data_IF_716289232038
#
_entry.id   IF_716289232038
#
_cell.length_a   1.000
_cell.length_b   1.000
_cell.length_c   1.000
_cell.angle_alpha   90.00
_cell.angle_beta   90.00
_cell.angle_gamma   90.00
#
_symmetry.space_group_name_H-M   'P 1'
#
loop_
_entity.id
_entity.type
_entity.pdbx_description
1 polymer ?
#
# COMPACT_ATOMS: atom_id res chain seq x y z
N UNK A 1 -33.47 55.83 18.32
CA UNK A 1 -32.88 55.48 19.12
C UNK A 1 -32.86 53.98 19.13
N UNK A 2 -32.15 53.33 19.78
CA UNK A 2 -31.71 52.12 20.42
C UNK A 2 -32.98 51.21 20.55
N UNK A 3 -32.58 49.65 19.84
CA UNK A 3 -32.11 48.65 19.59
C UNK A 3 -32.16 47.87 19.68
N UNK A 4 -31.14 46.63 19.33
CA UNK A 4 -31.13 45.30 19.44
C UNK A 4 -32.00 44.08 19.19
N UNK A 5 -31.71 43.06 17.97
CA UNK A 5 -31.45 42.17 17.95
C UNK A 5 -32.49 40.93 18.46
N UNK A 6 -31.96 39.98 17.66
CA UNK A 6 -31.93 38.31 18.09
C UNK A 6 -31.77 37.68 16.37
N UNK A 7 -30.38 36.69 16.20
CA UNK A 7 -30.08 35.40 15.47
C UNK A 7 -30.76 35.05 15.58
N UNK A 8 -31.14 34.49 13.96
CA UNK A 8 -31.40 32.69 14.00
C UNK A 8 -30.90 32.66 12.83
N UNK A 9 -29.87 31.94 13.15
CA UNK A 9 -28.84 31.05 12.52
C UNK A 9 -29.61 29.43 11.98
N UNK A 10 -30.41 29.44 10.97
CA UNK A 10 -30.96 28.04 10.63
C UNK A 10 -29.71 27.59 10.06
N UNK A 11 -28.64 26.29 11.09
CA UNK A 11 -28.03 25.42 10.67
C UNK A 11 -28.76 24.29 9.54
N UNK A 12 -28.29 24.22 8.13
CA UNK A 12 -28.94 23.34 7.35
C UNK A 12 -28.13 22.51 7.77
N UNK A 13 -28.52 21.56 7.72
CA UNK A 13 -27.96 19.84 7.85
C UNK A 13 -27.36 19.25 6.92
N UNK A 14 -26.00 19.38 6.11
CA UNK A 14 -26.39 18.79 4.89
C UNK A 14 -25.39 17.84 5.63
N UNK A 15 -26.57 16.85 5.22
CA UNK A 15 -26.22 15.20 5.18
C UNK A 15 -25.17 14.87 4.03
N UNK A 16 -23.91 15.36 4.35
CA UNK A 16 -22.93 14.25 3.87
C UNK A 16 -22.78 13.10 3.69
N UNK A 17 -23.12 12.44 2.87
CA UNK A 17 -23.06 10.96 2.50
C UNK A 17 -21.55 10.79 2.51
N UNK A 18 -21.51 9.46 3.51
CA UNK A 18 -20.44 9.14 4.30
C UNK A 18 -19.19 9.11 2.33
N UNK A 19 -18.25 9.42 2.43
CA UNK A 19 -17.15 9.35 1.14
C UNK A 19 -16.94 7.85 1.18
N UNK A 20 -17.41 7.06 0.50
CA UNK A 20 -17.13 5.42 0.34
C UNK A 20 -15.33 6.00 -0.34
N UNK A 21 -14.29 5.86 0.46
CA UNK A 21 -13.05 6.29 0.65
C UNK A 21 -12.48 5.28 -0.37
N UNK A 22 -11.27 5.30 -1.23
CA UNK A 22 -11.08 3.75 -1.96
C UNK A 22 -11.35 2.52 -1.08
N UNK A 23 -11.58 1.51 -0.74
CA UNK A 23 -11.66 0.26 -0.31
C UNK A 23 -9.84 -0.11 -0.07
N UNK A 24 -9.65 0.22 0.87
CA UNK A 24 -8.72 0.12 1.66
C UNK A 24 -8.29 -1.18 1.82
N UNK A 25 -6.93 -1.83 1.38
CA UNK A 25 -6.87 -3.20 1.99
C UNK A 25 -6.74 -3.23 3.11
N UNK A 26 -6.66 -4.87 3.46
CA UNK A 26 -6.81 -5.37 4.81
C UNK A 26 -5.36 -4.69 5.56
N UNK A 27 -6.06 -3.91 7.03
CA UNK A 27 -4.61 -3.90 7.52
C UNK A 27 -3.99 -4.74 8.38
N UNK A 28 -2.60 -4.36 8.14
CA UNK A 28 -2.02 -5.59 8.95
C UNK A 28 -1.80 -5.19 10.05
N UNK A 29 -2.01 -5.89 11.34
CA UNK A 29 -1.60 -5.49 12.64
C UNK A 29 -0.34 -6.01 12.72
N UNK A 30 0.54 -5.26 13.51
CA UNK A 30 1.73 -6.09 14.06
C UNK A 30 3.10 -4.97 13.81
N UNK A 31 4.51 -4.92 14.40
CA UNK A 31 5.60 -4.00 14.48
C UNK A 31 6.15 -4.28 13.71
N UNK A 32 5.84 -3.78 12.69
CA UNK A 32 6.70 -3.98 10.85
C UNK A 32 7.17 -2.83 11.10
N UNK A 33 8.69 -2.17 10.19
CA UNK A 33 9.54 -1.41 10.26
C UNK A 33 8.80 -1.06 8.49
N UNK A 34 8.46 0.52 8.50
CA UNK A 34 8.36 0.90 7.08
C UNK A 34 9.13 0.29 5.90
N UNK A 35 10.27 -0.12 6.28
CA UNK A 35 11.29 -0.52 4.84
C UNK A 35 12.24 -1.40 5.71
N UNK A 36 11.55 -2.54 5.24
CA UNK A 36 12.71 -3.70 5.23
C UNK A 36 11.66 -5.61 5.16
N UNK A 37 12.39 -6.47 5.48
CA UNK A 37 11.85 -7.73 5.23
C UNK A 37 12.57 -8.41 6.00
N UNK A 38 11.75 -9.63 6.70
CA UNK A 38 12.28 -10.75 7.09
C UNK A 38 13.80 -11.79 6.49
N UNK A 39 14.77 -11.77 7.38
CA UNK A 39 15.53 -12.46 7.08
C UNK A 39 15.47 -13.71 5.80
N UNK A 40 13.99 -14.51 5.82
CA UNK A 40 13.97 -15.50 4.82
C UNK A 40 12.80 -15.16 4.14
N UNK A 41 12.11 -13.45 3.56
CA UNK A 41 11.38 -13.23 2.52
C UNK A 41 9.79 -13.81 3.02
N UNK A 42 9.71 -14.11 4.45
CA UNK A 42 8.44 -14.70 4.64
C UNK A 42 7.12 -13.15 4.93
N UNK A 43 7.77 -12.00 4.85
CA UNK A 43 7.36 -10.64 4.88
C UNK A 43 7.72 -9.81 4.35
N UNK A 44 7.52 -8.67 3.93
CA UNK A 44 8.48 -7.91 3.15
C UNK A 44 7.23 -6.40 3.20
N UNK A 45 8.27 -5.36 3.71
CA UNK A 45 7.63 -4.42 4.00
C UNK A 45 7.95 -3.12 3.48
N UNK A 46 7.17 -1.85 3.25
CA UNK A 46 7.93 -0.90 1.69
C UNK A 46 6.54 -0.67 1.21
N UNK A 47 7.18 0.39 0.00
CA UNK A 47 6.35 1.55 -0.68
C UNK A 47 5.83 0.67 -2.09
N UNK A 48 4.93 0.75 -2.98
CA UNK A 48 4.56 0.45 -4.23
C UNK A 48 5.05 1.43 -4.47
N UNK A 49 5.93 0.46 -5.57
CA UNK A 49 6.60 1.57 -6.42
C UNK A 49 5.83 2.13 -7.61
N UNK A 50 5.87 2.71 -8.85
CA UNK A 50 5.23 2.90 -10.27
C UNK A 50 5.07 1.79 -10.67
N UNK A 51 4.53 1.43 -11.78
CA UNK A 51 4.16 -0.18 -12.29
C UNK A 51 4.54 0.11 -13.75
N UNK A 52 6.25 0.10 -14.04
CA UNK A 52 6.47 -0.25 -15.39
C UNK A 52 6.03 -1.53 -15.84
N UNK A 53 5.50 -1.59 -16.93
CA UNK A 53 5.48 -3.08 -17.80
C UNK A 53 4.45 -3.03 -17.51
N UNK A 54 3.72 -3.23 -16.21
CA UNK A 54 2.41 -4.19 -15.81
C UNK A 54 3.34 -4.68 -14.40
N UNK A 55 4.26 -4.24 -14.25
CA UNK A 55 4.89 -4.77 -13.20
C UNK A 55 4.61 -4.00 -11.68
N UNK A 56 4.05 -5.01 -10.75
CA UNK A 56 3.95 -4.52 -9.63
C UNK A 56 4.97 -4.36 -8.23
N UNK A 57 5.97 -3.61 -7.99
CA UNK A 57 7.02 -3.81 -6.96
C UNK A 57 6.57 -3.34 -5.78
N UNK A 58 7.60 -3.90 -5.25
CA UNK A 58 7.30 -3.90 -3.49
C UNK A 58 8.63 -2.93 -3.18
N UNK A 59 9.56 -1.51 -2.90
CA UNK A 59 10.16 -1.20 -2.56
C UNK A 59 10.65 -1.14 -0.59
N UNK A 60 11.74 -2.24 -0.15
CA UNK A 60 11.62 -2.44 0.61
C UNK A 60 13.00 -1.90 1.80
N UNK A 61 13.81 -1.52 0.05
CA UNK A 61 14.70 -0.32 0.68
C UNK A 61 14.96 0.64 -0.28
N UNK A 62 14.79 1.90 0.56
CA UNK A 62 14.80 3.06 -0.11
C UNK A 62 16.34 3.52 -0.72
N UNK A 63 17.34 3.10 0.33
CA UNK A 63 18.92 3.48 -0.22
C UNK A 63 19.24 2.11 -1.29
N UNK A 64 19.06 1.31 -1.65
CA UNK A 64 18.97 0.69 -2.91
C UNK A 64 20.62 -0.30 -2.45
N UNK A 65 20.86 -0.69 -0.96
CA UNK A 65 22.14 -1.21 -1.17
C UNK A 65 21.57 -2.43 -0.55
N UNK A 66 19.90 -3.29 -0.20
CA UNK A 66 19.72 -4.62 -1.05
C UNK A 66 19.82 -4.51 -2.25
N UNK A 67 19.78 -6.41 -2.13
CA UNK A 67 19.49 -7.36 -3.08
C UNK A 67 18.55 -6.81 -4.42
N UNK A 68 18.85 -7.14 -4.84
CA UNK A 68 17.79 -6.55 -6.08
C UNK A 68 17.22 -4.74 -6.21
N UNK A 69 18.09 -4.23 -5.92
CA UNK A 69 18.76 -2.42 -6.06
C UNK A 69 17.20 -2.33 -5.06
N UNK A 70 16.94 -3.06 -3.96
CA UNK A 70 16.16 -2.65 -2.73
C UNK A 70 14.58 -2.83 -2.92
N UNK A 71 14.08 -3.96 -4.03
CA UNK A 71 12.88 -3.96 -4.40
C UNK A 71 12.31 -5.18 -5.00
N UNK A 72 11.01 -5.62 -4.89
CA UNK A 72 11.06 -7.20 -5.06
C UNK A 72 10.00 -7.19 -5.46
N UNK A 73 9.69 -7.68 -7.33
CA UNK A 73 8.19 -7.81 -7.67
C UNK A 73 7.12 -8.96 -7.00
N UNK A 74 5.87 -8.41 -6.89
CA UNK A 74 4.88 -8.73 -6.50
C UNK A 74 3.90 -9.67 -7.59
N UNK A 75 3.68 -11.29 -6.83
CA UNK A 75 2.94 -11.97 -7.64
C UNK A 75 1.66 -12.18 -6.73
N UNK A 76 0.60 -11.70 -7.34
CA UNK A 76 -0.51 -11.90 -6.80
C UNK A 76 -1.63 -11.58 -7.69
N UNK A 77 -3.06 -12.17 -7.34
CA UNK A 77 -4.43 -11.44 -8.62
C UNK A 77 -4.12 -9.83 -8.62
N UNK A 78 -4.14 -9.85 -9.94
CA UNK A 78 -4.47 -8.59 -10.23
C UNK A 78 -5.30 -7.17 -9.40
N UNK A 79 -6.72 -8.07 -9.03
CA UNK A 79 -7.43 -6.70 -8.24
C UNK A 79 -7.19 -6.87 -7.06
N UNK A 80 -6.09 -8.09 -6.37
CA UNK A 80 -5.32 -7.43 -5.08
C UNK A 80 -4.87 -6.54 -5.29
N UNK A 81 -3.84 -6.52 -6.22
CA UNK A 81 -3.06 -5.13 -6.01
C UNK A 81 -3.19 -4.24 -6.58
N UNK A 82 -4.28 -3.90 -7.11
CA UNK A 82 -4.85 -2.43 -7.87
C UNK A 82 -5.57 -1.74 -6.41
N UNK A 83 -6.23 -2.49 -5.37
CA UNK A 83 -6.26 -1.95 -4.15
C UNK A 83 -5.31 -0.82 -3.43
N UNK A 84 -3.83 -1.10 -3.90
CA UNK A 84 -2.71 -0.73 -3.34
C UNK A 84 -1.96 0.27 -4.54
N UNK A 85 -2.34 1.66 -5.02
CA UNK A 85 -1.66 2.14 -5.44
C UNK A 85 -0.17 2.68 -5.26
N UNK A 86 0.38 3.01 -6.15
CA UNK A 86 1.92 3.58 -6.33
C UNK A 86 2.20 4.81 -5.25
N UNK A 87 2.77 4.87 -4.25
CA UNK A 87 3.21 5.13 -2.93
C UNK A 87 3.17 4.86 -1.83
N UNK A 88 1.63 4.03 -1.61
CA UNK A 88 1.40 3.47 -0.55
C UNK A 88 2.09 2.12 -0.01
N UNK A 89 2.18 2.26 1.51
CA UNK A 89 2.54 1.72 2.45
C UNK A 89 1.88 0.47 2.85
N UNK A 90 2.96 -0.56 2.51
CA UNK A 90 2.13 -2.07 3.01
C UNK A 90 2.84 -3.28 3.36
N UNK A 91 2.36 -4.03 3.68
CA UNK A 91 3.46 -5.08 4.64
C UNK A 91 2.84 -6.48 3.34
N UNK A 92 3.26 -6.85 2.74
CA UNK A 92 3.28 -8.14 2.06
C UNK A 92 3.74 -9.58 2.67
N UNK A 93 3.41 -10.70 2.69
CA UNK A 93 3.57 -12.03 3.30
C UNK A 93 3.63 -13.02 2.08
N UNK A 94 4.46 -14.01 2.05
CA UNK A 94 4.43 -14.74 1.08
C UNK A 94 6.21 -15.73 1.10
N UNK A 95 6.07 -15.99 -0.07
CA UNK A 95 7.63 -16.96 -0.47
C UNK A 95 8.28 -16.13 -1.67
N UNK A 96 9.71 -16.25 -1.43
CA UNK A 96 10.11 -16.11 -3.04
C UNK A 96 10.12 -17.26 -4.07
N UNK A 97 9.45 -16.65 -4.98
CA UNK A 97 9.09 -17.40 -6.29
C UNK A 97 10.40 -18.01 -6.81
N UNK A 98 10.48 -20.03 -6.99
CA UNK A 98 11.39 -20.70 -7.91
C UNK A 98 11.90 -19.69 -8.93
N UNK A 99 10.87 -19.28 -9.55
CA UNK A 99 11.13 -18.35 -11.04
C UNK A 99 10.88 -17.11 -10.63
N UNK A 100 12.53 -16.16 -11.03
CA UNK A 100 12.33 -14.80 -11.32
C UNK A 100 11.14 -14.69 -12.51
N UNK A 101 10.27 -13.12 -12.20
CA UNK A 101 9.23 -12.93 -12.71
C UNK A 101 10.94 -12.32 -14.39
N UNK A 102 11.62 -12.96 -14.98
CA UNK A 102 12.72 -12.38 -15.65
C UNK A 102 11.82 -11.32 -17.25
N UNK A 103 10.90 -10.69 -16.80
CA UNK A 103 9.97 -10.04 -17.62
C UNK A 103 10.28 -8.56 -16.76
N UNK A 104 10.33 -8.73 -15.38
CA UNK A 104 10.20 -7.55 -14.44
C UNK A 104 11.44 -7.67 -13.45
N UNK A 105 12.61 -8.47 -14.21
CA UNK A 105 13.82 -8.08 -14.09
C UNK A 105 14.23 -7.95 -12.31
N UNK A 106 13.48 -8.78 -11.61
CA UNK A 106 13.97 -8.55 -9.82
C UNK A 106 13.33 -10.23 -9.75
N UNK A 107 13.94 -10.60 -8.83
CA UNK A 107 13.27 -11.64 -7.46
C UNK A 107 11.50 -10.89 -7.18
N UNK A 108 10.44 -12.02 -7.36
CA UNK A 108 9.44 -12.14 -6.71
C UNK A 108 9.21 -12.80 -5.66
N UNK A 109 7.96 -12.32 -5.03
CA UNK A 109 7.24 -12.94 -4.35
C UNK A 109 5.95 -13.55 -4.17
N UNK A 110 5.69 -14.77 -4.08
CA UNK A 110 4.48 -15.00 -4.44
C UNK A 110 3.38 -14.40 -3.31
N UNK A 111 2.53 -13.96 -3.14
CA UNK A 111 2.03 -13.46 -1.99
C UNK A 111 0.88 -14.06 -2.02
N UNK A 112 1.05 -14.52 -0.06
CA UNK A 112 -0.30 -15.25 0.05
C UNK A 112 -0.72 -13.78 1.13
N UNK A 113 -0.86 -12.82 1.27
CA UNK A 113 -1.61 -11.94 1.69
C UNK A 113 -0.46 -10.65 1.81
N UNK A 114 -1.56 -9.21 1.91
CA UNK A 114 -0.85 -8.34 1.61
C UNK A 114 -2.16 -6.67 1.66
N UNK A 115 -1.55 -6.39 2.26
CA UNK A 115 -2.67 -5.06 3.79
C UNK A 115 -1.55 -3.90 3.75
N UNK A 116 -2.71 -2.68 3.99
CA UNK A 116 -1.74 -1.44 4.50
C UNK A 116 -0.94 -1.70 5.60
N UNK A 117 0.08 -1.01 5.85
CA UNK A 117 1.39 -1.15 7.47
C UNK A 117 0.91 0.05 7.62
#
# INVERSE_FOLDING_TARGET
>A
MRGAAVALVCAACMHSAPHAGPTRGPLITGAYPSYGHAPDFSWVAGSIAPRPNGCVYLRFDPHRSEPWDGRIALIADPQTLEQFPSGDMVVAFGHLSDAPRGECGAAALDVTQIGEH
#
